data_IF_069022206941
#
_entry.id   IF_069022206941
#
_cell.length_a   1.000
_cell.length_b   1.000
_cell.length_c   1.000
_cell.angle_alpha   90.00
_cell.angle_beta   90.00
_cell.angle_gamma   90.00
#
_symmetry.space_group_name_H-M   'P 1'
#
loop_
_entity.id
_entity.type
_entity.pdbx_description
1 polymer ?
#
# COMPACT_ATOMS: atom_id res chain seq x y z
N UNK A 1 26.33 21.39 -1.51
CA UNK A 1 26.62 20.65 -0.09
C UNK A 1 26.29 19.18 0.15
N UNK A 2 26.68 18.71 0.53
CA UNK A 2 26.18 17.15 0.66
C UNK A 2 26.35 17.24 2.13
N UNK A 3 25.96 16.80 3.17
CA UNK A 3 26.17 16.23 4.44
C UNK A 3 25.81 15.00 4.82
N UNK A 4 26.86 14.45 5.38
CA UNK A 4 26.55 12.68 5.63
C UNK A 4 26.56 12.96 7.22
N UNK A 5 25.16 12.07 7.38
CA UNK A 5 24.91 11.36 8.93
C UNK A 5 24.87 9.98 9.12
N UNK A 6 24.93 9.86 9.86
CA UNK A 6 25.12 8.07 10.57
C UNK A 6 23.53 8.15 10.76
N UNK A 7 22.91 9.16 11.27
CA UNK A 7 21.23 8.81 11.36
C UNK A 7 20.52 9.20 10.07
N UNK A 8 19.41 8.26 10.15
CA UNK A 8 18.37 8.36 9.04
C UNK A 8 17.92 10.12 8.94
N UNK A 9 17.28 10.35 7.90
CA UNK A 9 16.96 12.24 7.74
C UNK A 9 15.59 12.16 8.37
N UNK A 10 15.26 13.24 9.44
CA UNK A 10 14.44 13.38 9.92
C UNK A 10 13.16 14.38 9.78
N UNK A 11 11.96 14.39 9.86
CA UNK A 11 11.47 15.39 9.00
C UNK A 11 10.49 15.56 10.13
N UNK A 12 10.18 17.11 10.35
CA UNK A 12 9.54 17.70 11.57
C UNK A 12 8.37 18.42 11.24
N UNK A 13 7.54 18.56 12.03
CA UNK A 13 6.41 19.25 11.54
C UNK A 13 7.05 20.99 11.96
N UNK A 14 6.59 21.77 10.66
CA UNK A 14 6.99 23.25 10.40
C UNK A 14 8.39 23.45 9.88
N UNK A 15 8.92 22.03 9.80
CA UNK A 15 10.43 22.43 9.42
C UNK A 15 10.46 22.83 7.88
N UNK A 16 11.19 23.72 7.81
CA UNK A 16 11.15 24.79 6.37
C UNK A 16 12.78 23.48 6.06
N UNK A 17 12.11 22.98 4.54
CA UNK A 17 13.46 22.07 3.69
C UNK A 17 13.83 22.77 2.34
N UNK A 18 15.27 23.35 2.88
CA UNK A 18 15.51 24.31 1.65
C UNK A 18 15.22 23.53 0.16
N UNK A 19 14.50 24.57 -0.63
CA UNK A 19 14.16 24.07 -2.11
C UNK A 19 12.74 23.40 -1.91
N UNK A 20 12.49 22.53 -1.21
CA UNK A 20 11.65 22.27 -1.10
C UNK A 20 10.26 22.75 -0.97
N UNK A 21 10.05 23.38 0.75
CA UNK A 21 9.02 24.18 1.04
C UNK A 21 8.73 23.59 2.73
N UNK A 22 7.74 24.23 3.27
CA UNK A 22 7.27 24.19 4.78
C UNK A 22 6.48 22.93 5.07
N UNK A 23 6.65 21.84 5.82
CA UNK A 23 5.89 20.72 6.62
C UNK A 23 5.02 21.42 7.03
N UNK A 24 4.27 21.13 6.08
CA UNK A 24 2.39 21.43 7.17
C UNK A 24 1.45 20.28 7.90
N UNK A 25 1.93 19.34 7.28
CA UNK A 25 1.20 18.56 8.16
C UNK A 25 1.29 16.67 7.78
N UNK A 26 2.06 16.12 9.09
CA UNK A 26 2.82 14.79 8.58
C UNK A 26 1.90 13.70 8.77
N UNK A 27 0.99 13.14 8.31
CA UNK A 27 0.13 11.90 7.83
C UNK A 27 0.66 10.55 7.96
N UNK A 28 0.62 9.70 9.33
CA UNK A 28 0.70 8.89 9.10
C UNK A 28 -0.33 7.78 8.66
N UNK A 29 -0.71 7.13 7.88
CA UNK A 29 -1.61 6.12 7.17
C UNK A 29 -1.39 4.75 8.39
N UNK A 30 -2.61 5.30 9.34
CA UNK A 30 -3.08 4.32 10.87
C UNK A 30 -3.98 3.05 9.71
N UNK A 31 -3.09 2.18 9.17
CA UNK A 31 -3.95 1.02 8.78
C UNK A 31 -4.58 0.62 9.76
N UNK A 32 -5.36 -0.29 9.68
CA UNK A 32 -6.37 -1.52 10.46
C UNK A 32 -5.52 -1.93 11.15
N UNK A 33 -5.34 -3.04 12.49
CA UNK A 33 -4.23 -3.95 12.57
C UNK A 33 -4.57 -5.18 11.33
N UNK A 34 -6.07 -5.19 10.99
CA UNK A 34 -6.54 -6.49 10.15
C UNK A 34 -7.32 -5.88 9.25
N UNK A 35 -7.71 -6.09 8.16
CA UNK A 35 -9.02 -5.68 7.41
C UNK A 35 -9.42 -7.29 6.36
N UNK A 36 -10.51 -6.82 5.64
CA UNK A 36 -11.01 -7.94 5.21
C UNK A 36 -11.33 -7.87 3.71
N UNK A 37 -11.83 -8.79 2.96
CA UNK A 37 -11.22 -8.70 1.66
C UNK A 37 -12.93 -7.55 1.06
N UNK A 38 -13.58 -7.05 1.72
CA UNK A 38 -14.19 -5.94 1.14
C UNK A 38 -13.73 -4.47 1.21
N UNK A 39 -13.08 -4.45 2.00
CA UNK A 39 -11.98 -3.18 2.46
C UNK A 39 -10.83 -2.91 1.47
N UNK A 40 -10.10 -3.88 1.24
CA UNK A 40 -9.49 -3.63 0.14
C UNK A 40 -10.04 -4.12 -1.36
N UNK A 41 -10.98 -4.40 -1.60
CA UNK A 41 -12.09 -4.30 -2.28
C UNK A 41 -12.19 -2.57 -2.92
N UNK A 42 -12.53 -1.93 -2.18
CA UNK A 42 -12.62 -0.63 -1.95
C UNK A 42 -11.66 0.04 -2.68
N UNK A 43 -10.33 -0.43 -2.10
CA UNK A 43 -8.98 0.75 -2.29
C UNK A 43 -8.40 0.26 -3.88
N UNK A 44 -8.20 -1.03 -3.91
CA UNK A 44 -7.95 -1.43 -5.08
C UNK A 44 -8.53 -1.56 -6.62
N UNK A 45 -10.05 -1.66 -6.85
CA UNK A 45 -11.09 -1.74 -7.78
C UNK A 45 -10.67 -3.44 -8.63
N UNK A 46 -9.95 -4.24 -7.34
CA UNK A 46 -9.95 -5.49 -7.94
C UNK A 46 -11.27 -6.27 -7.30
N UNK A 47 -11.94 -7.49 -7.88
CA UNK A 47 -12.82 -8.38 -7.53
C UNK A 47 -12.58 -9.04 -6.49
N UNK A 48 -13.26 -9.15 -5.64
CA UNK A 48 -13.00 -10.55 -4.78
C UNK A 48 -12.58 -11.47 -4.45
N UNK A 49 -12.96 -12.24 -5.55
CA UNK A 49 -12.21 -13.56 -6.10
C UNK A 49 -10.68 -13.67 -6.15
N UNK A 50 -10.50 -12.84 -6.88
CA UNK A 50 -9.09 -12.02 -7.52
C UNK A 50 -8.07 -12.03 -6.62
N UNK A 51 -9.03 -11.22 -5.32
CA UNK A 51 -8.04 -10.37 -4.16
C UNK A 51 -8.05 -11.56 -3.47
N UNK A 52 -8.96 -12.68 -3.21
CA UNK A 52 -8.79 -14.16 -2.22
C UNK A 52 -7.81 -14.65 -2.66
N UNK A 53 -7.64 -14.98 -4.27
CA UNK A 53 -6.74 -15.88 -5.03
C UNK A 53 -5.11 -15.71 -4.40
N UNK A 54 -5.05 -14.18 -5.14
CA UNK A 54 -3.88 -13.55 -5.13
C UNK A 54 -3.16 -13.44 -3.12
N UNK A 55 -4.22 -13.47 -2.48
CA UNK A 55 -3.77 -13.09 -1.04
C UNK A 55 -4.28 -14.37 -0.24
N UNK A 56 -4.00 -15.34 -0.89
CA UNK A 56 -4.56 -16.99 -0.24
C UNK A 56 -3.12 -17.40 0.90
N UNK A 57 -2.23 -16.65 0.46
CA UNK A 57 -0.92 -17.10 1.25
C UNK A 57 -1.09 -15.93 2.68
N UNK A 58 -1.66 -14.88 2.14
CA UNK A 58 -1.44 -13.76 3.41
C UNK A 58 -2.74 -13.93 4.50
N UNK A 59 -3.69 -14.90 3.98
CA UNK A 59 -5.43 -14.50 5.15
C UNK A 59 -4.54 -15.70 6.21
N UNK A 60 -4.85 -14.44 6.90
CA UNK A 60 -4.83 -14.74 8.92
C UNK A 60 -6.06 -15.50 9.64
N UNK A 61 -7.30 -15.17 8.51
CA UNK A 61 -8.19 -15.74 9.21
C UNK A 61 -8.67 -17.30 8.66
N UNK A 62 -10.11 -17.73 8.48
CA UNK A 62 -10.42 -19.08 8.02
C UNK A 62 -10.97 -18.83 6.76
N UNK A 63 -11.27 -20.05 6.62
CA UNK A 63 -11.70 -20.24 4.53
C UNK A 63 -12.95 -19.46 4.57
N UNK A 64 -14.12 -19.51 5.77
CA UNK A 64 -15.40 -18.36 5.59
C UNK A 64 -15.20 -16.74 5.59
N UNK A 65 -14.29 -16.54 6.31
CA UNK A 65 -13.48 -15.03 6.50
C UNK A 65 -11.77 -14.28 6.76
N UNK A 66 -11.95 -14.30 5.15
CA UNK A 66 -10.50 -13.86 5.15
C UNK A 66 -10.16 -12.42 5.36
N UNK A 67 -8.93 -12.60 6.18
CA UNK A 67 -8.57 -11.15 6.79
C UNK A 67 -6.88 -11.33 6.80
N UNK A 68 -6.68 -10.16 6.35
CA UNK A 68 -5.54 -9.63 6.33
C UNK A 68 -4.81 -8.41 7.46
N UNK A 69 -3.03 -8.79 7.04
CA UNK A 69 -2.76 -7.40 7.77
C UNK A 69 -2.28 -6.74 6.42
N UNK A 70 -2.66 -5.00 6.30
CA UNK A 70 -3.02 -4.38 5.39
C UNK A 70 -1.75 -4.06 5.00
N UNK A 71 -0.45 -3.92 6.05
CA UNK A 71 1.48 -3.74 5.79
C UNK A 71 2.12 -4.89 4.83
N UNK A 72 1.52 -5.90 5.35
CA UNK A 72 1.84 -7.19 4.43
C UNK A 72 1.21 -7.05 3.03
N UNK A 73 -0.42 -6.65 2.57
CA UNK A 73 -0.92 -6.73 1.38
C UNK A 73 -1.14 -5.80 0.61
N UNK A 74 -1.08 -4.58 1.22
CA UNK A 74 -1.14 -3.33 0.68
C UNK A 74 0.19 -2.94 -0.46
N UNK A 75 1.25 -3.46 -0.16
CA UNK A 75 2.71 -3.63 -1.41
C UNK A 75 2.29 -4.70 -2.11
N UNK A 76 2.12 -5.85 -1.81
CA UNK A 76 1.76 -6.82 -2.61
C UNK A 76 0.58 -6.21 -3.79
N UNK A 77 -0.41 -5.81 -3.54
CA UNK A 77 -1.29 -5.52 -4.22
C UNK A 77 -1.02 -4.22 -5.48
N UNK A 78 -0.38 -3.19 -4.58
CA UNK A 78 0.22 -2.11 -5.46
C UNK A 78 1.32 -2.00 -6.25
N UNK A 79 2.11 -3.44 -6.73
CA UNK A 79 3.05 -4.21 -6.90
C UNK A 79 2.30 -4.41 -8.24
N UNK A 80 1.00 -5.87 -7.99
CA UNK A 80 0.55 -6.18 -9.00
C UNK A 80 -0.22 -5.20 -9.77
N UNK A 81 -0.78 -3.89 -9.21
CA UNK A 81 -0.92 -2.72 -10.29
C UNK A 81 -0.29 -2.44 -11.53
N UNK A 82 1.14 -2.35 -11.17
CA UNK A 82 2.05 -2.05 -11.94
C UNK A 82 1.85 -3.31 -12.75
N UNK A 83 1.90 -4.43 -12.80
CA UNK A 83 1.79 -5.62 -13.58
C UNK A 83 0.73 -5.87 -14.81
N UNK A 84 -0.28 -5.23 -14.22
CA UNK A 84 -1.80 -5.64 -14.91
C UNK A 84 -1.72 -4.56 -16.00
N UNK A 85 -0.72 -3.44 -16.15
CA UNK A 85 -0.89 -2.91 -17.49
C UNK A 85 -0.50 -3.08 -18.89
N UNK A 86 -0.35 -4.50 -18.87
CA UNK A 86 -0.24 -4.65 -20.02
C UNK A 86 -1.23 -5.08 -20.81
N UNK A 87 -1.74 -4.29 -21.61
CA UNK A 87 -3.07 -4.05 -22.61
C UNK A 87 -3.54 -5.29 -23.12
N UNK A 88 -4.57 -5.31 -22.84
CA UNK A 88 -4.98 -6.68 -23.66
C UNK A 88 -4.63 -6.84 -24.90
N UNK A 89 -4.04 -7.46 -25.39
CA UNK A 89 -4.02 -7.75 -27.18
C UNK A 89 -5.07 -8.49 -27.34
N UNK A 90 -6.02 -7.04 -27.95
CA UNK A 90 -7.06 -7.61 -28.65
C UNK A 90 -6.35 -8.17 -30.03
N UNK A 91 -6.16 -9.53 -30.47
CA UNK A 91 -6.31 -10.20 -31.32
C UNK A 91 -7.61 -9.63 -31.94
N UNK A 92 -6.91 -8.90 -33.42
CA UNK A 92 -7.92 -8.19 -34.75
C UNK A 92 -7.68 -9.92 -35.49
#
# INVERSE_FOLDING_TARGET
MVVESDQPPQVFLNETIPKIGKVIELKTEQLPNRVDAAWLQERFSISRKALIEKLRIFNRGTDNKHLYDPNEVIPVLENLKVTNKRGANRKK
#
